data_IF_078043487249
#
_entry.id   IF_078043487249
#
_cell.length_a   1.000
_cell.length_b   1.000
_cell.length_c   1.000
_cell.angle_alpha   90.00
_cell.angle_beta   90.00
_cell.angle_gamma   90.00
#
_symmetry.space_group_name_H-M   'P 1'
#
loop_
_entity.id
_entity.type
_entity.pdbx_description
1 polymer ?
#
# COMPACT_ATOMS: atom_id res chain seq x y z
N UNK A 1 -0.28 21.42 9.75
CA UNK A 1 0.34 20.29 9.19
C UNK A 1 -1.14 19.32 8.06
N UNK A 2 -0.80 19.07 7.23
CA UNK A 2 -1.75 18.63 5.97
C UNK A 2 -1.34 16.88 6.32
N UNK A 3 -2.67 16.51 7.12
CA UNK A 3 -2.90 14.55 7.07
C UNK A 3 -3.18 14.04 5.48
N UNK A 4 -2.38 13.41 4.95
CA UNK A 4 -2.65 13.34 3.71
C UNK A 4 -4.01 11.65 3.68
N UNK A 5 -5.04 12.39 3.18
CA UNK A 5 -6.23 11.24 3.35
C UNK A 5 -5.95 9.83 2.43
N UNK A 6 -6.41 8.33 3.14
CA UNK A 6 -5.78 7.72 1.67
C UNK A 6 -6.98 6.72 2.33
N UNK A 7 -7.37 6.42 0.99
CA UNK A 7 -8.41 5.49 0.49
C UNK A 7 -7.86 3.99 0.25
N UNK A 8 -7.85 2.95 0.68
CA UNK A 8 -7.30 1.76 -0.06
C UNK A 8 -8.53 0.65 -0.67
N UNK A 9 -8.67 -0.30 -1.85
CA UNK A 9 -9.34 -1.03 -1.79
C UNK A 9 -9.21 -1.80 -1.07
N UNK A 10 -10.06 -2.77 -0.68
CA UNK A 10 -9.69 -4.06 -0.40
C UNK A 10 -9.44 -5.01 -0.53
N UNK A 11 -8.70 -5.18 -2.05
CA UNK A 11 -8.11 -5.94 -3.13
C UNK A 11 -6.67 -5.53 -2.84
N UNK A 12 -6.23 -4.27 -2.65
CA UNK A 12 -4.75 -4.06 -2.36
C UNK A 12 -4.29 -4.15 -0.52
N UNK A 13 -5.42 -3.90 0.56
CA UNK A 13 -5.24 -4.18 1.67
C UNK A 13 -4.64 -5.67 1.72
N UNK A 14 -5.97 -6.81 1.05
CA UNK A 14 -5.62 -8.38 1.31
C UNK A 14 -4.32 -8.72 0.78
N UNK A 15 -4.26 -8.46 -0.73
CA UNK A 15 -2.71 -8.82 -1.09
C UNK A 15 -1.74 -8.54 -0.40
N UNK A 16 -1.87 -7.09 0.16
CA UNK A 16 -0.25 -6.91 0.89
C UNK A 16 -0.28 -8.03 1.91
N UNK A 17 -1.71 -8.09 2.49
CA UNK A 17 -1.09 -9.37 3.96
C UNK A 17 -1.79 -10.93 3.07
N UNK A 18 -2.02 -11.14 2.41
CA UNK A 18 -1.70 -12.71 1.70
C UNK A 18 -0.04 -12.58 1.33
N UNK A 19 0.53 -11.90 1.15
CA UNK A 19 1.75 -11.69 0.83
C UNK A 19 2.67 -11.86 2.17
N UNK A 20 2.36 -11.49 3.44
CA UNK A 20 2.73 -11.58 4.64
C UNK A 20 2.49 -12.87 5.10
N UNK A 21 1.24 -13.57 5.20
CA UNK A 21 0.55 -14.41 5.55
C UNK A 21 1.42 -15.85 4.32
N UNK A 22 1.78 -15.38 3.30
CA UNK A 22 2.55 -16.14 2.63
C UNK A 22 4.38 -16.56 3.48
N UNK A 23 4.61 -15.64 3.54
CA UNK A 23 5.88 -15.77 4.53
C UNK A 23 6.30 -15.14 5.75
N UNK A 24 5.55 -15.77 6.77
CA UNK A 24 5.63 -15.24 8.01
C UNK A 24 6.53 -14.76 9.18
N UNK A 25 7.81 -15.78 8.41
CA UNK A 25 9.03 -15.26 9.42
C UNK A 25 10.07 -14.90 8.45
N UNK A 26 9.63 -14.11 7.57
CA UNK A 26 10.71 -13.24 6.76
C UNK A 26 10.25 -11.99 6.62
N UNK A 27 11.22 -10.50 6.24
CA UNK A 27 10.35 -9.60 6.12
C UNK A 27 9.97 -9.37 4.65
N UNK A 28 8.72 -8.83 4.53
CA UNK A 28 7.82 -8.49 3.29
C UNK A 28 8.05 -7.21 2.89
N UNK A 29 8.45 -7.14 1.61
CA UNK A 29 8.52 -5.73 0.92
C UNK A 29 7.48 -5.81 -0.91
N UNK A 30 6.43 -4.55 -0.79
CA UNK A 30 6.09 -4.76 -2.31
C UNK A 30 6.11 -3.26 -2.35
N UNK A 31 4.90 -3.06 -3.54
CA UNK A 31 4.96 -1.58 -4.18
C UNK A 31 3.15 -1.26 -4.50
N UNK A 32 3.32 -0.42 -4.24
CA UNK A 32 1.23 0.18 -3.89
C UNK A 32 1.22 1.42 -4.84
N UNK A 33 -0.13 0.45 -6.19
CA UNK A 33 -0.37 1.13 -7.13
C UNK A 33 -2.01 1.85 -7.22
N UNK A 34 -2.00 3.28 -7.67
CA UNK A 34 -3.01 3.54 -7.84
C UNK A 34 -3.15 4.81 -8.33
N UNK A 35 -4.21 5.66 -8.07
CA UNK A 35 -4.30 7.34 -8.21
C UNK A 35 -4.43 7.93 -6.96
N UNK A 36 -3.75 9.40 -7.76
CA UNK A 36 -3.15 10.29 -7.07
C UNK A 36 -4.70 11.13 -7.11
N UNK A 37 -5.52 11.89 -6.03
CA UNK A 37 -6.58 12.59 -5.90
C UNK A 37 -5.87 14.43 -6.00
N UNK A 38 -6.26 14.98 -7.16
CA UNK A 38 -6.01 16.02 -7.29
C UNK A 38 -7.32 16.92 -6.12
N UNK A 39 -6.57 18.29 -5.52
CA UNK A 39 -7.92 19.00 -4.87
C UNK A 39 -8.91 19.67 -5.87
N UNK A 40 -8.21 19.22 -7.25
CA UNK A 40 -9.05 20.73 -8.36
C UNK A 40 -10.32 19.58 -8.68
N UNK A 41 -10.34 18.33 -8.23
CA UNK A 41 -11.37 17.89 -8.89
C UNK A 41 -12.92 17.23 -8.13
N UNK A 42 -12.63 18.42 -7.50
CA UNK A 42 -14.08 18.37 -6.33
C UNK A 42 -15.16 19.13 -6.73
N UNK A 43 -14.23 20.25 -7.99
CA UNK A 43 -15.34 21.40 -8.01
C UNK A 43 -16.42 21.00 -9.05
N UNK A 44 -17.22 19.88 -9.40
CA UNK A 44 -18.60 19.46 -9.87
C UNK A 44 -19.33 19.39 -8.91
N UNK A 45 -20.17 20.31 -8.23
CA UNK A 45 -21.04 19.75 -6.83
C UNK A 45 -21.17 20.43 -5.90
N UNK A 46 -20.43 22.03 -6.04
CA UNK A 46 -21.33 23.40 -4.95
C UNK A 46 -21.08 24.47 -5.36
N UNK A 47 -22.59 25.06 -5.82
CA UNK A 47 -22.40 26.73 -5.86
C UNK A 47 -22.17 27.61 -4.87
N UNK A 48 -21.14 28.43 -5.33
CA UNK A 48 -20.91 29.04 -4.57
C UNK A 48 -20.18 29.61 -3.12
N UNK A 49 -18.79 30.09 -3.50
CA UNK A 49 -18.50 31.31 -2.56
C UNK A 49 -17.46 31.84 -2.95
N UNK A 50 -16.82 32.85 -2.90
CA UNK A 50 -15.93 33.45 -3.45
C UNK A 50 -14.57 33.76 -2.49
N UNK A 51 -13.31 33.60 -3.13
CA UNK A 51 -12.39 34.18 -2.54
C UNK A 51 -12.02 34.23 -1.47
N UNK A 52 -10.70 33.35 -1.45
CA UNK A 52 -9.46 33.95 -0.03
C UNK A 52 -7.62 32.94 -0.41
N UNK A 53 -6.83 33.67 -1.00
CA UNK A 53 -6.01 32.74 -1.18
C UNK A 53 -5.44 32.25 0.45
N UNK A 54 -5.26 30.93 0.24
CA UNK A 54 -4.52 30.67 1.58
C UNK A 54 -3.39 29.67 0.91
N UNK A 55 -2.05 30.04 1.51
CA UNK A 55 -0.93 28.75 0.87
C UNK A 55 -0.79 27.24 1.28
N UNK A 56 -0.05 26.93 0.24
CA UNK A 56 0.58 26.01 0.30
C UNK A 56 0.77 25.01 1.94
N UNK A 57 -0.06 24.01 1.45
CA UNK A 57 0.28 22.67 2.12
C UNK A 57 -0.37 21.79 1.92
N UNK A 58 -0.02 21.13 0.38
CA UNK A 58 -0.63 19.92 -0.15
C UNK A 58 -1.27 19.03 -0.03
N UNK A 59 -2.50 18.81 0.41
CA UNK A 59 -3.03 17.39 1.38
C UNK A 59 -3.01 16.62 -0.19
N UNK A 60 -2.13 15.26 0.28
CA UNK A 60 -1.83 14.50 -1.00
C UNK A 60 -2.77 13.36 -0.57
N UNK A 61 -4.17 13.71 -1.52
CA UNK A 61 -5.08 12.64 -1.51
C UNK A 61 -5.14 11.35 -2.22
N UNK A 62 -4.92 10.48 -1.57
CA UNK A 62 -4.68 8.89 -2.94
C UNK A 62 -6.12 8.16 -2.70
N UNK A 63 -5.80 7.38 -3.88
CA UNK A 63 -7.10 5.87 -3.90
C UNK A 63 -5.93 5.14 -4.29
N UNK A 64 -5.57 4.04 -3.23
CA UNK A 64 -4.84 2.79 -3.42
C UNK A 64 -5.44 1.48 -4.22
N UNK A 65 -5.57 1.65 -5.67
CA UNK A 65 -5.79 0.09 -6.35
C UNK A 65 -5.75 -0.73 -6.11
N UNK A 66 -4.33 -1.45 -6.04
CA UNK A 66 -3.44 -2.45 -6.00
C UNK A 66 -2.53 -2.43 -5.10
N UNK A 67 -1.93 -3.70 -4.77
CA UNK A 67 -0.42 -3.96 -4.01
C UNK A 67 0.50 -5.05 -5.11
N UNK A 68 1.30 -4.54 -5.12
CA UNK A 68 2.44 -5.98 -5.96
C UNK A 68 3.42 -5.98 -5.09
N UNK A 69 3.39 -7.23 -5.04
CA UNK A 69 4.57 -8.07 -3.70
C UNK A 69 5.60 -8.11 -4.70
N UNK A 70 6.99 -7.88 -4.12
CA UNK A 70 8.30 -7.53 -4.80
C UNK A 70 8.71 -8.77 -3.82
N UNK A 71 9.10 -8.88 -2.91
CA UNK A 71 10.64 -9.33 -2.04
C UNK A 71 9.84 -10.17 -1.08
N UNK A 72 10.54 -11.27 -0.60
CA UNK A 72 10.45 -12.29 0.75
C UNK A 72 11.63 -12.54 1.24
N UNK A 73 12.95 -12.58 0.19
CA UNK A 73 14.00 -13.60 0.26
C UNK A 73 14.97 -12.08 0.51
N UNK A 74 15.18 -11.25 0.06
CA UNK A 74 16.48 -9.87 -0.21
C UNK A 74 16.13 -8.73 0.83
N UNK A 75 17.55 -8.72 1.69
CA UNK A 75 17.22 -7.70 2.38
C UNK A 75 17.39 -6.56 1.84
N UNK A 76 16.04 -5.58 2.05
CA UNK A 76 15.44 -4.25 2.13
C UNK A 76 16.41 -3.73 2.17
N UNK A 77 17.23 -3.70 0.98
CA UNK A 77 18.60 -2.85 1.31
C UNK A 77 18.75 -1.85 0.10
N UNK A 78 19.60 -0.14 0.43
CA UNK A 78 19.43 0.25 -0.74
C UNK A 78 21.22 0.48 -0.94
N UNK A 79 21.70 0.39 -1.94
CA UNK A 79 21.05 0.03 -3.33
C UNK A 79 20.76 -1.14 -3.55
N UNK A 80 19.90 -1.61 -4.18
CA UNK A 80 19.19 -2.96 -4.54
C UNK A 80 19.20 -3.16 -5.94
N UNK A 81 19.64 -3.78 -7.05
CA UNK A 81 19.61 -3.53 -8.80
C UNK A 81 18.15 -4.13 -8.93
N UNK A 82 17.60 -4.90 -8.26
CA UNK A 82 16.80 -5.54 -8.05
C UNK A 82 15.08 -4.79 -7.79
N UNK A 83 15.85 -3.91 -6.86
CA UNK A 83 14.71 -2.64 -6.55
C UNK A 83 14.44 -1.95 -7.54
N UNK A 84 15.53 -1.38 -8.67
CA UNK A 84 15.55 -0.85 -9.52
C UNK A 84 14.71 -0.99 -10.95
N UNK A 85 14.70 -2.68 -10.81
CA UNK A 85 14.11 -3.54 -11.88
C UNK A 85 12.66 -3.46 -11.29
N UNK A 86 12.27 -3.60 -10.25
CA UNK A 86 10.96 -3.90 -10.14
C UNK A 86 10.10 -2.56 -10.18
N UNK A 87 10.90 -1.57 -9.68
CA UNK A 87 10.49 0.06 -9.76
C UNK A 87 9.87 0.74 -11.30
N UNK A 88 10.86 0.39 -12.04
CA UNK A 88 10.70 0.42 -13.62
C UNK A 88 9.46 -0.27 -13.87
N UNK A 89 9.86 -1.55 -13.91
CA UNK A 89 8.41 -2.64 -14.45
C UNK A 89 7.21 -2.31 -13.67
N UNK A 90 7.06 -2.38 -12.12
CA UNK A 90 5.52 -1.85 -11.88
C UNK A 90 5.11 -0.23 -11.93
N UNK A 91 6.06 0.29 -12.26
CA UNK A 91 6.11 2.08 -12.65
C UNK A 91 5.30 2.01 -14.80
N UNK A 92 6.14 1.18 -14.92
CA UNK A 92 5.28 0.59 -16.41
C UNK A 92 4.04 0.31 -16.77
N UNK A 93 4.05 -0.80 -15.72
CA UNK A 93 2.43 -1.40 -16.11
C UNK A 93 1.45 -0.46 -15.46
N UNK A 94 2.09 0.20 -13.98
CA UNK A 94 1.03 1.11 -13.28
C UNK A 94 0.44 2.43 -14.52
N UNK A 95 1.48 2.75 -15.04
CA UNK A 95 1.31 3.60 -16.41
C UNK A 95 0.21 3.15 -17.41
N UNK A 96 0.56 1.65 -17.89
CA UNK A 96 -1.06 1.19 -19.01
C UNK A 96 -1.88 1.27 -18.67
N UNK A 97 -2.37 0.85 -17.24
CA UNK A 97 -3.57 0.58 -16.47
C UNK A 97 -3.53 1.87 -15.92
N UNK A 98 -3.54 3.22 -16.72
CA UNK A 98 -3.69 4.90 -16.28
C UNK A 98 -3.53 4.93 -15.09
N UNK A 99 -2.80 4.14 -14.03
CA UNK A 99 -2.47 4.34 -12.47
C UNK A 99 -0.68 4.99 -12.37
N UNK A 100 -0.58 5.29 -10.83
CA UNK A 100 0.34 5.40 -10.72
C UNK A 100 1.07 4.69 -9.81
N UNK A 101 2.67 4.59 -9.56
CA UNK A 101 3.33 4.20 -8.22
C UNK A 101 2.99 5.24 -7.02
N UNK A 102 2.06 4.65 -5.56
CA UNK A 102 1.85 5.94 -4.70
C UNK A 102 3.01 5.48 -4.16
N UNK A 103 3.41 4.33 -3.48
CA UNK A 103 4.24 4.20 -2.41
C UNK A 103 4.65 2.66 -2.19
N UNK A 104 5.06 2.18 -1.10
CA UNK A 104 5.60 0.93 -0.66
C UNK A 104 4.92 0.18 0.61
N UNK A 105 4.68 -1.22 0.74
CA UNK A 105 4.27 -1.66 1.72
C UNK A 105 5.71 -2.76 2.23
N UNK A 106 5.83 -2.20 3.69
CA UNK A 106 7.17 -3.19 4.43
C UNK A 106 6.26 -4.32 5.30
N UNK A 107 6.99 -5.13 6.23
CA UNK A 107 6.97 -5.72 6.91
C UNK A 107 7.97 -6.36 7.90
N UNK A 108 8.25 -6.28 8.89
CA UNK A 108 9.37 -6.64 9.48
C UNK A 108 9.38 -7.84 9.63
N UNK A 109 10.72 -8.80 10.11
CA UNK A 109 10.96 -10.00 10.50
C UNK A 109 10.76 -10.57 11.56
N UNK A 110 10.81 -9.33 12.80
CA UNK A 110 10.21 -9.95 13.74
C UNK A 110 9.17 -9.29 14.47
N UNK A 111 8.59 -10.35 15.01
CA UNK A 111 6.66 -10.14 16.22
C UNK A 111 6.77 -8.59 16.24
N UNK A 112 7.72 -8.33 17.04
CA UNK A 112 7.29 -7.14 17.96
C UNK A 112 8.39 -6.08 17.36
N UNK A 113 9.23 -5.85 16.31
CA UNK A 113 9.86 -4.93 15.81
C UNK A 113 8.97 -4.09 14.41
N UNK A 114 8.40 -2.85 15.48
CA UNK A 114 7.52 -2.19 15.10
C UNK A 114 8.42 -0.69 14.18
N UNK A 115 9.92 -0.92 14.33
CA UNK A 115 10.41 0.25 13.92
C UNK A 115 11.12 0.37 12.27
N UNK A 116 11.22 1.42 11.64
CA UNK A 116 11.74 1.22 10.22
C UNK A 116 13.46 1.63 10.16
N UNK A 117 13.70 0.57 9.89
CA UNK A 117 15.42 0.11 9.78
C UNK A 117 16.27 1.63 9.31
N UNK A 118 16.82 2.04 10.17
CA UNK A 118 17.76 2.98 9.19
C UNK A 118 17.94 3.17 7.91
N UNK A 119 18.09 1.43 7.29
CA UNK A 119 18.59 1.08 5.94
C UNK A 119 17.40 1.08 4.94
N UNK A 120 16.42 0.59 5.75
CA UNK A 120 15.19 0.61 4.93
C UNK A 120 14.67 2.53 4.73
N UNK A 121 14.72 2.91 5.63
CA UNK A 121 15.08 4.57 5.54
C UNK A 121 15.45 5.43 4.79
N UNK A 122 17.02 4.70 4.20
CA UNK A 122 17.83 5.22 3.06
C UNK A 122 16.86 4.97 1.75
N UNK A 123 16.60 3.86 1.75
CA UNK A 123 15.76 3.26 0.58
C UNK A 123 14.46 3.84 0.24
N UNK A 124 13.73 4.33 1.28
CA UNK A 124 12.60 4.82 1.18
C UNK A 124 12.85 6.40 0.76
N UNK A 125 14.34 6.84 0.97
CA UNK A 125 14.59 8.43 0.72
C UNK A 125 15.08 7.96 -0.60
N UNK A 126 16.06 7.18 -1.36
CA UNK A 126 15.89 6.91 -2.44
C UNK A 126 14.79 6.93 -3.46
N UNK A 127 13.99 6.42 -3.01
CA UNK A 127 12.19 6.00 -3.89
C UNK A 127 11.78 7.34 -3.50
N UNK A 128 12.23 7.82 -2.91
CA UNK A 128 11.09 9.75 -2.74
C UNK A 128 11.85 10.55 -3.23
N UNK A 129 13.10 9.98 -3.68
CA UNK A 129 13.89 11.09 -4.46
C UNK A 129 13.25 10.99 -6.07
N UNK A 130 13.03 9.77 -6.44
CA UNK A 130 12.59 9.36 -7.89
C UNK A 130 10.91 10.00 -8.13
N UNK A 131 10.75 10.49 -6.99
CA UNK A 131 9.15 11.17 -7.32
C UNK A 131 8.91 12.61 -7.61
N UNK A 132 7.96 12.70 -7.91
CA UNK A 132 7.82 14.38 -8.58
C UNK A 132 7.76 15.06 -6.76
N UNK A 133 8.52 16.21 -6.65
CA UNK A 133 8.71 16.56 -5.94
C UNK A 133 7.92 17.37 -5.07
N UNK A 134 6.72 17.09 -5.51
CA UNK A 134 5.39 17.72 -4.92
C UNK A 134 4.96 16.25 -4.41
N UNK A 135 5.13 15.25 -4.85
CA UNK A 135 4.39 14.02 -4.28
C UNK A 135 5.04 13.49 -2.88
N UNK A 136 4.65 13.52 -1.84
CA UNK A 136 4.90 12.50 -0.77
C UNK A 136 4.97 10.72 -1.34
N UNK A 137 5.91 10.18 -0.68
CA UNK A 137 6.19 8.22 -1.25
C UNK A 137 4.99 8.37 0.43
N UNK A 138 4.33 6.80 -0.11
CA UNK A 138 3.14 6.27 0.64
C UNK A 138 3.80 5.23 1.29
N UNK A 139 3.84 4.75 2.52
CA UNK A 139 4.59 3.88 3.10
C UNK A 139 3.33 3.16 4.14
N UNK A 140 3.19 1.96 3.57
CA UNK A 140 2.24 1.05 4.44
C UNK A 140 3.11 -0.14 5.44
N UNK A 141 3.01 0.61 6.50
CA UNK A 141 3.95 -0.37 7.42
C UNK A 141 2.72 -1.33 8.41
N UNK A 142 3.42 -2.79 8.22
CA UNK A 142 2.24 -3.89 8.33
C UNK A 142 2.56 -4.13 9.96
N UNK A 143 1.82 -4.50 10.67
CA UNK A 143 2.45 -4.66 12.22
C UNK A 143 2.14 -6.19 11.88
N UNK A 144 3.25 -7.05 12.27
CA UNK A 144 2.85 -8.74 12.47
C UNK A 144 2.15 -8.91 13.87
N UNK A 145 2.29 -8.34 14.62
CA UNK A 145 1.47 -8.55 16.08
C UNK A 145 -0.32 -8.88 15.88
N UNK A 146 -0.49 -8.21 14.73
CA UNK A 146 -1.97 -8.03 14.31
C UNK A 146 -2.14 -8.80 13.31
N UNK A 147 -1.33 -9.69 12.68
CA UNK A 147 -1.69 -10.72 11.56
C UNK A 147 -2.23 -11.87 12.50
N UNK A 148 -3.26 -12.06 13.25
CA UNK A 148 -3.93 -13.48 13.49
C UNK A 148 -4.48 -13.93 12.27
N UNK A 149 -4.81 -15.81 12.60
CA UNK A 149 -5.71 -16.01 12.09
C UNK A 149 -6.88 -16.73 12.90
N UNK A 150 -8.23 -15.98 12.71
CA UNK A 150 -8.73 -15.82 11.99
C UNK A 150 -7.64 -14.09 12.37
N UNK A 151 -7.94 -13.37 11.21
CA UNK A 151 -7.83 -11.44 11.67
C UNK A 151 -8.78 -11.04 11.99
N UNK A 152 -8.08 -10.63 13.27
CA UNK A 152 -9.06 -9.92 14.01
C UNK A 152 -9.85 -8.27 14.33
N UNK A 153 -8.75 -7.67 13.58
CA UNK A 153 -8.74 -6.38 12.94
C UNK A 153 -7.03 -5.43 12.19
N UNK A 154 -7.43 -4.47 11.91
CA UNK A 154 -6.28 -4.08 10.89
C UNK A 154 -4.94 -4.34 11.29
N UNK A 155 -4.12 -4.28 10.42
CA UNK A 155 -2.77 -4.42 10.86
C UNK A 155 -1.88 -3.54 9.78
N UNK A 156 -2.42 -3.13 9.33
CA UNK A 156 -1.55 -1.79 8.57
C UNK A 156 -1.75 -0.38 8.90
N UNK A 157 -0.91 0.26 9.49
CA UNK A 157 -0.63 1.84 9.84
C UNK A 157 -0.37 2.77 8.04
N UNK A 158 -1.35 3.33 7.36
CA UNK A 158 -0.67 4.11 6.72
C UNK A 158 0.38 5.51 6.75
N UNK A 159 1.84 5.68 6.40
CA UNK A 159 2.38 7.18 6.64
C UNK A 159 2.69 7.16 5.67
N UNK A 160 3.42 8.51 5.40
CA UNK A 160 4.22 9.28 4.44
C UNK A 160 5.65 9.56 5.14
N UNK A 161 6.45 8.73 4.08
CA UNK A 161 8.19 8.34 4.19
C UNK A 161 8.91 9.70 5.03
N UNK A 162 8.63 10.65 4.77
CA UNK A 162 8.87 11.89 5.60
C UNK A 162 8.60 11.76 7.06
N UNK A 163 7.45 10.99 7.67
CA UNK A 163 7.16 10.46 9.11
C UNK A 163 7.90 9.28 9.44
N UNK A 164 8.55 9.08 8.44
CA UNK A 164 9.08 7.34 8.82
C UNK A 164 10.53 7.59 10.06
N UNK A 165 10.90 7.74 11.03
CA UNK A 165 11.48 7.98 11.90
C UNK A 165 12.21 6.51 12.45
N UNK A 166 13.34 5.83 11.95
CA UNK A 166 14.25 4.92 12.94
C UNK A 166 14.15 4.97 14.08
N UNK A 167 14.12 6.05 14.78
CA UNK A 167 13.82 6.10 16.51
C UNK A 167 12.80 5.64 17.13
N UNK A 168 11.71 6.17 16.80
CA UNK A 168 10.07 5.95 17.19
C UNK A 168 9.92 4.59 16.40
N UNK A 169 9.24 4.32 17.16
CA UNK A 169 7.79 2.89 16.77
C UNK A 169 6.76 3.28 16.06
N UNK A 170 6.31 2.58 15.08
CA UNK A 170 5.09 3.12 14.10
C UNK A 170 4.33 2.37 15.55
N UNK A 171 3.31 3.37 15.89
CA UNK A 171 2.22 2.60 16.58
C UNK A 171 1.37 1.69 16.12
N UNK A 172 0.45 0.85 17.10
CA UNK A 172 -0.35 0.10 16.45
C UNK A 172 -1.70 0.07 15.57
N UNK A 173 -2.18 -0.20 14.56
CA UNK A 173 -3.43 0.86 13.80
C UNK A 173 -4.48 0.82 14.68
N UNK A 174 -4.51 -0.14 16.03
CA UNK A 174 -5.46 0.29 17.02
C UNK A 174 -5.25 1.84 17.63
N UNK A 175 -4.01 2.35 17.26
CA UNK A 175 -3.81 3.67 18.54
C UNK A 175 -3.74 4.87 17.79
N UNK A 176 -3.59 4.61 16.21
CA UNK A 176 -3.67 5.64 15.45
C UNK A 176 -4.99 6.39 15.06
N UNK A 177 -5.13 7.80 15.88
CA UNK A 177 -6.41 8.72 15.61
C UNK A 177 -7.49 8.36 14.08
N UNK A 178 -8.35 8.21 14.41
CA UNK A 178 -9.22 8.31 13.41
C UNK A 178 -8.92 8.67 12.21
N UNK A 179 -8.49 10.35 12.34
CA UNK A 179 -8.32 11.27 11.36
C UNK A 179 -7.17 11.16 10.40
N UNK A 180 -6.14 10.05 11.37
CA UNK A 180 -4.56 9.29 10.41
C UNK A 180 -5.06 8.37 9.99
N UNK A 181 -6.50 7.63 10.21
CA UNK A 181 -6.30 6.63 9.71
C UNK A 181 -7.07 6.06 8.08
N UNK A 182 -6.63 5.16 7.69
CA UNK A 182 -7.00 4.85 6.54
C UNK A 182 -8.11 4.32 6.23
N UNK A 183 -8.86 4.99 5.32
CA UNK A 183 -10.36 4.70 5.19
C UNK A 183 -10.00 3.53 3.83
N UNK A 184 -11.49 2.87 3.55
CA UNK A 184 -11.85 1.93 2.32
C UNK A 184 -12.64 2.36 1.31
N UNK A 185 -12.42 1.84 0.37
CA UNK A 185 -13.31 2.16 -0.52
C UNK A 185 -13.22 1.46 -2.00
N UNK A 186 -14.13 1.80 -3.16
CA UNK A 186 -14.55 1.21 -4.46
C UNK A 186 -13.81 2.52 -5.33
N UNK A 187 -13.04 1.84 -6.20
CA UNK A 187 -12.69 3.16 -7.22
C UNK A 187 -14.13 2.86 -8.20
N UNK A 188 -14.70 4.63 -8.72
CA UNK A 188 -15.70 4.87 -9.23
C UNK A 188 -15.16 4.91 -10.65
N UNK A 189 -15.39 4.50 -11.07
CA UNK A 189 -14.87 5.26 -13.05
C UNK A 189 -15.57 6.17 -13.51
N UNK A 190 -17.14 6.78 -13.30
CA UNK A 190 -17.74 7.29 -13.53
C UNK A 190 -17.60 8.88 -13.20
N UNK A 191 -17.48 8.52 -11.41
CA UNK A 191 -17.21 10.03 -11.05
C UNK A 191 -15.68 10.58 -10.59
N UNK A 192 -14.72 9.45 -11.01
CA UNK A 192 -13.55 9.47 -10.55
C UNK A 192 -12.46 9.70 -9.29
N UNK A 193 -13.55 8.90 -8.56
CA UNK A 193 -13.21 9.04 -7.21
C UNK A 193 -12.85 7.71 -6.34
N UNK A 194 -13.06 7.91 -5.19
CA UNK A 194 -13.55 6.43 -4.56
C UNK A 194 -15.15 6.66 -3.95
N UNK A 195 -15.48 5.92 -4.64
CA UNK A 195 -17.36 5.37 -4.26
C UNK A 195 -17.53 4.86 -3.06
N UNK A 196 -18.62 4.32 -2.51
CA UNK A 196 -19.07 3.87 -1.59
C UNK A 196 -18.23 3.33 -0.36
N UNK A 197 -18.10 4.01 0.71
CA UNK A 197 -17.18 3.51 1.58
C UNK A 197 -17.31 1.99 1.98
N UNK A 198 -16.20 1.33 2.28
CA UNK A 198 -16.23 -0.07 2.82
C UNK A 198 -16.14 -0.55 4.08
N UNK A 199 -16.60 -0.79 5.40
CA UNK A 199 -16.84 -0.89 6.14
C UNK A 199 -15.46 -1.21 6.76
N UNK A 200 -14.50 -1.65 7.23
CA UNK A 200 -13.29 -2.08 8.00
C UNK A 200 -13.97 -3.74 8.13
N UNK A 201 -14.64 -3.71 8.84
CA UNK A 201 -15.47 -5.36 8.99
C UNK A 201 -15.61 -5.98 7.77
N UNK A 202 -16.18 -5.71 6.58
CA UNK A 202 -16.12 -5.87 5.41
C UNK A 202 -14.76 -6.53 4.44
N UNK A 203 -14.09 -5.54 4.97
CA UNK A 203 -12.43 -5.87 4.22
C UNK A 203 -11.92 -6.94 5.23
N UNK A 204 -12.00 -7.13 6.33
CA UNK A 204 -11.07 -8.09 7.19
C UNK A 204 -12.15 -9.48 7.18
N UNK A 205 -13.25 -9.11 6.44
CA UNK A 205 -14.15 -10.47 6.16
C UNK A 205 -13.34 -11.10 4.80
N UNK A 206 -13.42 -9.74 3.76
CA UNK A 206 -12.56 -10.07 2.26
C UNK A 206 -11.11 -11.21 2.66
N UNK A 207 -10.24 -10.49 3.58
CA UNK A 207 -8.82 -11.18 4.28
C UNK A 207 -9.13 -12.76 4.67
N UNK A 208 -10.52 -12.43 5.12
CA UNK A 208 -10.45 -14.59 5.94
C UNK A 208 -11.32 -15.09 4.94
N UNK A 209 -11.80 -14.34 3.96
CA UNK A 209 -12.40 -15.24 2.97
C UNK A 209 -11.06 -15.73 1.74
N UNK A 210 -9.82 -15.01 1.72
CA UNK A 210 -9.04 -14.97 1.04
C UNK A 210 -8.03 -16.48 1.67
N UNK A 211 -7.91 -15.88 2.54
CA UNK A 211 -7.30 -17.04 3.63
C UNK A 211 -7.68 -18.44 3.58
N UNK A 212 -9.14 -18.34 3.93
CA UNK A 212 -9.93 -19.57 3.80
C UNK A 212 -9.71 -20.57 2.57
N UNK A 213 -9.83 -19.58 1.43
CA UNK A 213 -9.58 -20.04 -0.01
C UNK A 213 -8.04 -20.60 -0.40
N UNK A 214 -7.27 -20.25 0.47
CA UNK A 214 -5.91 -20.88 0.54
C UNK A 214 -5.20 -19.81 -0.62
N UNK A 215 -5.40 -18.77 -1.11
CA UNK A 215 -4.96 -17.94 -1.82
C UNK A 215 -3.58 -17.10 -1.28
N UNK A 216 -3.12 -17.10 -0.19
CA UNK A 216 -2.14 -16.90 0.29
C UNK A 216 -0.82 -17.77 -0.18
N UNK A 217 -1.06 -19.07 -0.68
CA UNK A 217 -0.44 -19.42 -1.05
C UNK A 217 -0.37 -19.65 -2.77
N UNK A 218 -1.14 -19.02 -3.18
CA UNK A 218 -1.05 -18.50 -4.75
C UNK A 218 -0.48 -17.27 -5.33
N UNK A 219 -0.78 -16.25 -4.29
CA UNK A 219 0.09 -14.69 -4.64
C UNK A 219 1.53 -14.95 -5.16
N UNK A 220 1.81 -14.45 -6.01
CA UNK A 220 3.16 -15.08 -6.42
C UNK A 220 4.01 -13.57 -6.41
N UNK A 221 5.51 -13.15 -6.08
CA UNK A 221 6.29 -12.18 -6.07
C UNK A 221 6.83 -11.99 -7.04
N UNK A 222 8.00 -10.97 -6.96
CA UNK A 222 9.19 -10.67 -8.22
C UNK A 222 10.12 -11.88 -8.09
N UNK A 223 10.74 -12.20 -6.41
CA UNK A 223 11.53 -13.37 -6.36
C UNK A 223 10.99 -14.87 -7.15
N UNK A 224 9.60 -14.70 -6.71
CA UNK A 224 9.32 -16.02 -7.00
C UNK A 224 9.38 -15.93 -9.12
N UNK A 225 8.78 -14.53 -9.71
CA UNK A 225 9.07 -14.37 -10.60
C UNK A 225 10.46 -14.45 -11.59
N UNK A 226 11.19 -13.87 -10.86
CA UNK A 226 13.18 -14.35 -11.32
C UNK A 226 13.49 -15.96 -11.06
N UNK A 227 12.54 -16.96 -10.05
CA UNK A 227 12.90 -18.43 -10.43
C UNK A 227 12.18 -18.69 -11.32
N UNK A 228 11.03 -18.30 -11.86
CA UNK A 228 10.24 -18.67 -13.11
C UNK A 228 9.78 -17.81 -13.69
N UNK A 229 10.48 -17.08 -14.83
CA UNK A 229 9.43 -16.10 -15.73
C UNK A 229 8.27 -16.11 -16.03
N UNK A 230 7.66 -17.43 -15.67
CA UNK A 230 6.30 -18.05 -16.26
C UNK A 230 5.48 -17.18 -15.43
N UNK A 231 5.80 -17.41 -14.50
CA UNK A 231 4.40 -16.53 -13.27
C UNK A 231 4.51 -15.02 -13.66
N UNK A 232 3.21 -14.42 -13.28
CA UNK A 232 3.08 -13.18 -13.41
C UNK A 232 3.14 -12.53 -12.05
N UNK A 233 3.47 -11.88 -11.91
CA UNK A 233 3.48 -11.40 -10.24
C UNK A 233 2.86 -9.94 -10.40
N UNK A 234 2.92 -9.47 -11.49
CA UNK A 234 2.70 -7.86 -11.97
C UNK A 234 0.96 -7.78 -11.72
N UNK A 235 0.08 -8.96 -12.46
CA UNK A 235 -1.48 -8.36 -12.49
C UNK A 235 -2.21 -10.22 -11.54
N UNK A 236 -2.37 -9.75 -10.77
CA UNK A 236 -2.91 -11.14 -9.62
C UNK A 236 -4.16 -10.55 -8.99
N UNK A 237 -5.31 -10.79 -10.04
CA UNK A 237 -6.67 -9.93 -9.33
C UNK A 237 -7.16 -10.79 -8.34
N UNK A 238 -7.43 -10.26 -7.07
CA UNK A 238 -7.99 -11.28 -6.32
C UNK A 238 -8.57 -12.02 -6.35
N UNK A 239 -10.02 -12.15 -7.51
CA UNK A 239 -11.02 -13.11 -7.32
C UNK A 239 -10.28 -13.75 -8.19
N UNK A 240 -8.93 -14.21 -9.06
CA UNK A 240 -8.29 -15.21 -9.49
C UNK A 240 -7.41 -16.51 -8.46
N UNK A 241 -7.25 -15.59 -7.42
CA UNK A 241 -6.39 -15.95 -6.02
C UNK A 241 -7.69 -16.96 -5.69
N UNK A 242 -8.84 -16.74 -5.37
CA UNK A 242 -9.68 -17.59 -4.41
C UNK A 242 -10.18 -18.51 -5.34
N UNK A 243 -10.01 -18.60 -6.93
CA UNK A 243 -10.83 -19.21 -7.34
C UNK A 243 -9.60 -20.41 -7.58
N UNK A 244 -10.22 -21.83 -7.17
CA UNK A 244 -9.37 -23.11 -7.22
C UNK A 244 -9.64 -23.26 -8.84
N UNK A 245 -9.05 -23.70 -9.63
CA UNK A 245 -8.64 -24.27 -10.78
C UNK A 245 -8.28 -25.73 -10.34
#
# INVERSE_FOLDING_TARGET
MSSATVVASPEAYTKALLHCYRYPTQPVMGMLVGKRLSEDSTAAGSAGQSGAASGGGSSSNCFVSDAVPLFHTLPMTAPSPMLEVAYSHVQYAACTTGQSLLGVYIANERLLDNKVSPITKKMLDALQSRMPSQTKLLVWFINNECLTSPPMGLAIVSLTADRCNPEKGIPLPSQVPAEESMTFGRWNSDTLAPGAPVTEEGVMETVSNALDAFAHYRIADLDDHVEDPSINYLEQPLSALMTRK
#
